data_IF_136646798202
#
_entry.id   IF_136646798202
#
_cell.length_a   1.000
_cell.length_b   1.000
_cell.length_c   1.000
_cell.angle_alpha   90.00
_cell.angle_beta   90.00
_cell.angle_gamma   90.00
#
_symmetry.space_group_name_H-M   'P 1'
#
loop_
_entity.id
_entity.type
_entity.pdbx_description
1 polymer ?
#
# COMPACT_ATOMS: atom_id res chain seq x y z
N UNK A 1 -0.83 -2.82 -11.39
CA UNK A 1 -0.03 -3.87 -11.79
C UNK A 1 0.18 -3.32 -13.22
N UNK A 2 0.90 -2.86 -13.66
CA UNK A 2 1.03 -1.57 -15.21
C UNK A 2 1.02 -3.56 -16.37
N UNK A 3 1.41 -4.00 -16.54
CA UNK A 3 1.50 -4.92 -17.35
C UNK A 3 0.65 -6.01 -17.27
N UNK A 4 0.87 -6.28 -15.75
CA UNK A 4 -0.77 -7.75 -15.77
C UNK A 4 0.07 -9.12 -16.05
N UNK A 5 -0.59 -9.66 -15.78
CA UNK A 5 0.43 -11.32 -16.88
C UNK A 5 0.30 -12.90 -15.58
N UNK A 6 0.60 -13.32 -15.94
CA UNK A 6 1.15 -14.44 -15.33
C UNK A 6 2.59 -14.25 -14.27
N UNK A 7 1.63 -14.45 -12.45
CA UNK A 7 2.69 -14.51 -11.87
C UNK A 7 2.52 -15.70 -10.97
N UNK A 8 3.97 -16.72 -10.96
CA UNK A 8 3.75 -18.26 -10.62
C UNK A 8 2.51 -18.52 -11.11
N UNK A 9 1.90 -19.60 -10.43
CA UNK A 9 0.85 -20.17 -10.99
C UNK A 9 -0.70 -19.25 -11.11
N UNK A 10 -0.63 -17.57 -10.77
CA UNK A 10 -1.52 -16.77 -10.64
C UNK A 10 -1.39 -15.94 -12.37
N UNK A 11 -2.81 -15.35 -11.96
CA UNK A 11 -2.75 -14.62 -13.37
C UNK A 11 -3.07 -13.14 -13.17
N UNK A 12 -2.68 -12.30 -12.83
CA UNK A 12 -2.51 -10.83 -12.86
C UNK A 12 -3.10 -10.17 -13.39
N UNK A 13 -4.46 -9.02 -13.06
CA UNK A 13 -5.16 -8.52 -14.21
C UNK A 13 -4.24 -7.15 -14.29
N UNK A 14 -4.20 -6.61 -15.49
CA UNK A 14 -3.78 -5.53 -16.05
C UNK A 14 -4.70 -4.33 -14.95
N UNK A 15 -4.28 -3.45 -14.28
CA UNK A 15 -4.43 -2.44 -13.99
C UNK A 15 -3.96 -1.05 -14.38
N UNK A 16 -4.12 -0.34 -15.36
CA UNK A 16 -4.21 0.64 -15.68
C UNK A 16 -4.58 1.84 -15.23
N UNK A 17 -3.56 2.51 -14.95
CA UNK A 17 -3.41 4.12 -14.44
C UNK A 17 -1.98 4.53 -13.76
N UNK A 18 -1.96 5.88 -13.40
CA UNK A 18 -0.40 6.38 -12.86
C UNK A 18 -0.44 5.73 -11.68
N UNK A 19 -1.11 4.94 -10.75
CA UNK A 19 -0.72 4.46 -9.52
C UNK A 19 0.58 3.18 -9.64
N UNK A 20 0.67 2.46 -10.62
CA UNK A 20 1.81 1.14 -11.39
C UNK A 20 2.46 1.92 -12.65
N UNK A 21 2.46 3.18 -12.68
CA UNK A 21 3.27 3.83 -13.93
C UNK A 21 4.57 3.65 -13.48
N UNK A 22 5.10 4.07 -12.35
CA UNK A 22 5.81 4.06 -11.45
C UNK A 22 6.53 2.95 -10.23
N UNK A 23 6.82 1.67 -11.03
CA UNK A 23 6.60 0.52 -10.19
C UNK A 23 8.30 0.01 -9.45
N UNK A 24 8.54 1.14 -8.90
CA UNK A 24 10.26 1.42 -8.42
C UNK A 24 10.06 0.51 -6.79
N UNK A 25 10.75 -0.69 -6.37
CA UNK A 25 10.87 -1.62 -5.45
C UNK A 25 11.85 -0.93 -4.49
N UNK A 26 10.88 -0.36 -3.26
CA UNK A 26 12.13 -0.11 -2.19
C UNK A 26 12.49 -1.28 -1.54
N UNK A 27 14.05 -1.25 -1.08
CA UNK A 27 14.69 -2.23 -0.34
C UNK A 27 13.73 -2.92 0.74
N UNK A 28 13.71 -3.96 1.07
CA UNK A 28 13.03 -4.82 2.27
C UNK A 28 13.75 -5.68 2.60
N UNK A 29 13.32 -5.82 4.02
CA UNK A 29 14.10 -6.69 5.20
C UNK A 29 13.15 -7.97 5.11
N UNK A 30 13.46 -9.21 5.94
CA UNK A 30 12.45 -9.71 6.16
C UNK A 30 11.25 -9.61 7.43
N UNK A 31 11.82 -8.73 8.03
CA UNK A 31 10.60 -8.29 8.96
C UNK A 31 9.49 -7.14 8.04
N UNK A 32 9.90 -6.29 7.20
CA UNK A 32 8.98 -5.88 6.58
C UNK A 32 7.70 -6.70 5.31
N UNK A 33 8.78 -7.70 5.22
CA UNK A 33 8.37 -9.00 4.47
C UNK A 33 7.14 -9.60 5.23
N UNK A 34 7.17 -9.99 6.30
CA UNK A 34 6.12 -10.63 7.62
C UNK A 34 5.30 -9.44 8.04
N UNK A 35 5.43 -8.26 8.07
CA UNK A 35 4.47 -6.91 7.98
C UNK A 35 3.40 -7.08 7.28
N UNK A 36 4.15 -7.32 6.02
CA UNK A 36 3.36 -7.31 4.72
C UNK A 36 2.54 -8.56 4.54
N UNK A 37 2.79 -9.77 4.67
CA UNK A 37 1.86 -10.77 5.31
C UNK A 37 0.80 -10.74 5.87
N UNK A 38 1.39 -10.62 7.14
CA UNK A 38 0.08 -10.63 8.16
C UNK A 38 -1.34 -9.20 7.59
N UNK A 39 -0.60 -8.16 7.05
CA UNK A 39 -1.30 -7.43 6.46
C UNK A 39 -2.50 -8.00 5.02
N UNK A 40 -1.61 -8.78 4.49
CA UNK A 40 -2.35 -9.05 3.38
C UNK A 40 -3.15 -10.59 3.78
N UNK A 41 -3.64 -11.08 5.08
CA UNK A 41 -4.08 -12.19 5.39
C UNK A 41 -5.67 -10.77 5.61
N UNK A 42 -5.61 -9.81 5.86
CA UNK A 42 -7.01 -8.68 6.49
C UNK A 42 -8.03 -8.86 5.02
N UNK A 43 -9.23 -9.48 5.91
CA UNK A 43 -10.50 -8.61 4.69
C UNK A 43 -10.65 -7.17 4.32
N UNK A 44 -10.26 -7.03 3.59
CA UNK A 44 -9.99 -5.51 2.57
C UNK A 44 -11.42 -5.42 1.85
N UNK A 45 -12.23 -6.30 1.97
CA UNK A 45 -13.59 -6.07 1.39
C UNK A 45 -14.35 -4.40 1.58
N UNK A 46 -14.20 -4.37 3.39
CA UNK A 46 -15.10 -3.34 3.70
C UNK A 46 -14.22 -2.29 4.35
N UNK A 47 -13.17 -2.17 3.55
CA UNK A 47 -12.17 -0.87 4.52
C UNK A 47 -13.31 0.36 4.82
N UNK A 48 -13.50 1.06 5.96
CA UNK A 48 -14.01 2.12 6.01
C UNK A 48 -12.74 3.28 5.46
N UNK A 49 -13.42 3.84 4.71
CA UNK A 49 -12.66 5.26 4.08
C UNK A 49 -11.52 5.93 5.60
N UNK A 50 -12.48 6.18 7.00
CA UNK A 50 -11.27 6.65 7.93
C UNK A 50 -10.05 5.86 8.10
N UNK A 51 -10.11 4.83 7.86
CA UNK A 51 -8.47 3.80 7.68
C UNK A 51 -7.31 5.02 6.97
N UNK A 52 -7.71 5.47 6.02
CA UNK A 52 -6.79 5.96 5.52
C UNK A 52 -5.91 7.36 6.64
N UNK A 53 -6.96 8.25 6.50
CA UNK A 53 -6.83 9.28 7.25
C UNK A 53 -5.39 8.84 8.69
N UNK A 54 -6.00 7.72 9.39
CA UNK A 54 -4.98 6.64 10.73
C UNK A 54 -3.77 6.39 10.08
N UNK A 55 -3.88 5.82 8.80
CA UNK A 55 -2.66 5.13 8.16
C UNK A 55 -1.44 6.62 7.59
N UNK A 56 -2.15 7.37 7.25
CA UNK A 56 -1.89 8.84 6.41
C UNK A 56 -1.06 9.47 8.25
N UNK A 57 -1.80 9.58 9.24
CA UNK A 57 -1.11 10.08 10.27
C UNK A 57 -0.09 9.56 10.90
N UNK A 58 -0.36 7.75 10.52
CA UNK A 58 1.32 7.11 11.25
C UNK A 58 2.45 6.92 10.21
N UNK A 59 1.99 7.18 8.77
CA UNK A 59 3.14 7.20 8.22
C UNK A 59 3.85 8.38 8.29
N UNK A 60 3.47 9.65 8.65
CA UNK A 60 4.15 10.79 8.96
C UNK A 60 4.88 11.17 10.15
N UNK A 61 6.14 11.30 10.12
CA UNK A 61 7.10 11.75 11.46
C UNK A 61 6.43 12.41 11.77
N UNK A 62 6.16 12.57 13.31
CA UNK A 62 5.78 13.34 14.21
C UNK A 62 5.45 14.89 14.32
N UNK A 63 6.74 15.16 13.87
CA UNK A 63 6.91 16.70 13.56
C UNK A 63 6.49 17.49 12.01
N UNK A 64 5.41 16.40 11.02
CA UNK A 64 4.94 16.28 10.04
C UNK A 64 3.49 16.66 10.47
N UNK A 65 3.03 15.66 11.36
CA UNK A 65 1.29 15.20 11.65
C UNK A 65 0.85 17.15 11.52
N UNK A 66 1.37 17.86 12.10
CA UNK A 66 0.69 19.21 12.20
C UNK A 66 0.45 20.01 11.26
N UNK A 67 0.91 19.34 9.99
CA UNK A 67 0.76 20.63 8.24
C UNK A 67 -0.34 19.79 7.86
N UNK A 68 -0.95 18.60 8.54
CA UNK A 68 -2.10 18.05 7.84
C UNK A 68 -3.82 18.29 8.29
N UNK A 69 -3.85 19.06 9.47
CA UNK A 69 -4.94 19.72 10.61
C UNK A 69 -5.02 21.05 10.15
N UNK A 70 -4.37 21.02 9.10
CA UNK A 70 -4.54 23.13 8.20
C UNK A 70 -5.03 22.94 7.14
N UNK A 71 -5.88 22.55 6.76
CA UNK A 71 -7.19 23.48 5.59
C UNK A 71 -8.69 22.99 6.18
#
# INVERSE_FOLDING_TARGET
MDQGGIFGWQRLLRFNGRFFADAEVLPMNAGDLAALHDAAQANWQYVEPTIFGTLLTRALDPKERHRLAGR
#
